data_IF_864749354601
#
_entry.id   IF_864749354601
#
_cell.length_a   1.000
_cell.length_b   1.000
_cell.length_c   1.000
_cell.angle_alpha   90.00
_cell.angle_beta   90.00
_cell.angle_gamma   90.00
#
_symmetry.space_group_name_H-M   'P 1'
#
loop_
_entity.id
_entity.type
_entity.pdbx_description
1 polymer ?
#
# COMPACT_ATOMS: atom_id res chain seq x y z
N UNK A 1 12.12 -26.85 51.55
CA UNK A 1 11.67 -26.90 50.03
C UNK A 1 9.78 -26.16 49.45
N UNK A 2 10.54 -25.34 48.86
CA UNK A 2 9.61 -24.59 48.33
C UNK A 2 9.51 -24.22 47.07
N UNK A 3 9.38 -25.24 45.94
CA UNK A 3 9.87 -25.01 44.55
C UNK A 3 8.77 -23.58 44.24
N UNK A 4 8.63 -22.80 44.00
CA UNK A 4 8.37 -22.02 43.00
C UNK A 4 8.33 -21.47 41.49
N UNK A 5 7.25 -22.48 41.16
CA UNK A 5 7.21 -22.70 39.63
C UNK A 5 6.15 -21.41 39.26
N UNK A 6 7.26 -20.89 38.34
CA UNK A 6 6.43 -19.15 37.93
C UNK A 6 6.05 -19.29 36.42
N UNK A 7 6.31 -20.57 35.59
CA UNK A 7 5.60 -20.25 34.29
C UNK A 7 5.17 -19.51 33.93
N UNK A 8 5.26 -18.03 34.16
CA UNK A 8 4.88 -16.33 33.97
C UNK A 8 5.71 -15.87 32.77
N UNK A 9 4.97 -16.47 31.68
CA UNK A 9 5.59 -15.39 30.00
C UNK A 9 5.58 -14.10 30.57
N UNK A 10 6.55 -13.62 30.73
CA UNK A 10 7.46 -12.34 30.98
C UNK A 10 6.86 -10.84 29.69
N UNK A 11 5.23 -11.00 29.19
CA UNK A 11 4.97 -10.02 28.44
C UNK A 11 4.14 -8.82 29.32
N UNK A 12 4.79 -7.76 29.21
CA UNK A 12 4.61 -6.80 29.66
C UNK A 12 3.10 -6.17 29.56
N UNK A 13 2.37 -6.39 30.31
CA UNK A 13 0.95 -5.73 30.41
C UNK A 13 0.41 -5.05 29.67
N UNK A 14 0.78 -3.73 29.56
CA UNK A 14 0.85 -2.70 28.20
C UNK A 14 0.51 -3.35 27.04
N UNK A 15 1.71 -4.38 26.65
CA UNK A 15 1.74 -5.22 25.12
C UNK A 15 0.52 -5.44 24.64
N UNK A 16 -0.07 -5.60 23.63
CA UNK A 16 -0.90 -6.36 22.89
C UNK A 16 -0.48 -6.06 21.57
N UNK A 17 -0.76 -7.55 20.89
CA UNK A 17 -0.46 -7.93 19.66
C UNK A 17 -1.54 -8.11 18.75
N UNK A 18 -1.98 -7.84 17.93
CA UNK A 18 -3.46 -8.17 17.03
C UNK A 18 -3.74 -9.44 16.42
N UNK A 19 -2.56 -9.97 15.96
CA UNK A 19 -2.26 -11.89 15.64
C UNK A 19 -2.30 -12.07 16.43
N UNK A 20 -1.11 -12.12 17.82
CA UNK A 20 -1.18 -13.41 18.74
C UNK A 20 -2.17 -12.94 19.32
N UNK A 21 -2.75 -12.23 20.03
CA UNK A 21 -3.89 -11.90 21.36
C UNK A 21 -5.42 -11.66 20.72
N UNK A 22 -5.69 -11.41 19.53
CA UNK A 22 -6.70 -10.85 18.90
C UNK A 22 -7.11 -11.64 17.42
N UNK A 23 -6.33 -12.00 16.76
CA UNK A 23 -7.03 -13.02 15.58
C UNK A 23 -7.02 -14.18 15.83
N UNK A 24 -6.02 -14.95 16.87
CA UNK A 24 -5.85 -16.44 17.73
C UNK A 24 -7.42 -16.63 18.19
N UNK A 25 -7.97 -15.88 18.52
CA UNK A 25 -9.27 -15.69 19.57
C UNK A 25 -10.67 -15.78 18.94
N UNK A 26 -9.86 -14.42 17.60
CA UNK A 26 -11.66 -14.93 16.79
C UNK A 26 -11.49 -16.20 15.60
N UNK A 27 -10.43 -16.29 15.06
CA UNK A 27 -10.15 -17.67 14.65
C UNK A 27 -10.37 -19.20 15.76
N UNK A 28 -10.80 -18.83 16.91
CA UNK A 28 -11.15 -20.00 18.08
C UNK A 28 -12.64 -20.27 17.90
N UNK A 29 -13.13 -18.51 17.65
CA UNK A 29 -14.40 -18.36 17.90
C UNK A 29 -15.27 -18.20 17.00
N UNK A 30 -14.58 -19.09 15.54
CA UNK A 30 -15.65 -19.36 14.28
C UNK A 30 -15.83 -17.68 14.39
N UNK A 31 -15.75 -16.35 14.59
CA UNK A 31 -15.96 -15.00 14.50
C UNK A 31 -14.94 -14.63 13.14
N UNK A 32 -14.03 -14.94 12.55
CA UNK A 32 -13.40 -14.50 11.50
C UNK A 32 -13.53 -14.81 10.24
N UNK A 33 -13.72 -13.91 9.07
CA UNK A 33 -14.02 -13.97 8.33
C UNK A 33 -13.40 -13.14 7.00
N UNK A 34 -12.39 -13.14 5.80
CA UNK A 34 -11.74 -12.76 4.84
C UNK A 34 -12.64 -12.91 3.54
N UNK A 35 -12.89 -10.95 3.02
CA UNK A 35 -13.33 -10.52 2.23
C UNK A 35 -12.01 -10.95 1.48
N UNK A 36 -12.41 -11.36 0.29
CA UNK A 36 -11.55 -11.75 -1.30
C UNK A 36 -11.61 -9.63 -1.75
N UNK A 37 -10.65 -9.66 -2.08
CA UNK A 37 -10.73 -8.18 -3.08
C UNK A 37 -10.00 -8.53 -4.24
N UNK A 38 -10.64 -8.16 -5.52
CA UNK A 38 -10.25 -8.40 -6.92
C UNK A 38 -9.13 -7.00 -7.50
N UNK A 39 -9.35 -5.93 -6.09
CA UNK A 39 -8.65 -4.71 -6.57
C UNK A 39 -7.13 -5.11 -6.21
N UNK A 40 -5.70 -4.42 -6.89
CA UNK A 40 -5.13 -4.17 -6.79
C UNK A 40 -4.70 -3.57 -5.48
N UNK A 41 -3.50 -4.62 -5.04
CA UNK A 41 -2.73 -4.28 -3.50
C UNK A 41 -1.33 -4.47 -3.92
N UNK A 42 -0.36 -3.65 -3.28
CA UNK A 42 1.22 -3.41 -3.02
C UNK A 42 1.76 -3.03 -2.10
N UNK A 43 2.61 -3.97 -1.54
CA UNK A 43 3.02 -3.37 -0.19
C UNK A 43 4.33 -2.13 -0.78
N UNK A 44 4.17 -1.32 -0.26
CA UNK A 44 5.97 -0.49 -0.04
C UNK A 44 6.67 -0.77 1.19
N UNK A 45 7.66 -1.38 1.15
CA UNK A 45 8.59 -1.36 2.00
C UNK A 45 10.08 -1.49 1.46
N UNK A 46 10.14 -0.46 0.03
CA UNK A 46 11.63 -0.36 -0.39
C UNK A 46 11.83 0.96 -1.00
N UNK A 47 12.17 2.29 -1.24
CA UNK A 47 12.17 2.81 -2.13
C UNK A 47 11.92 2.23 -3.76
N UNK A 48 12.05 1.47 -4.09
CA UNK A 48 12.01 0.52 -5.37
C UNK A 48 10.40 -0.06 -5.56
N UNK A 49 9.82 -0.44 -4.33
CA UNK A 49 8.64 -0.65 -4.49
C UNK A 49 7.48 0.40 -4.63
N UNK A 50 8.06 2.06 -4.42
CA UNK A 50 6.83 3.31 -4.66
C UNK A 50 7.09 3.34 -5.92
N UNK A 51 7.85 2.99 -6.73
CA UNK A 51 7.76 2.58 -8.70
C UNK A 51 6.79 2.18 -8.95
N UNK A 52 6.43 0.65 -8.52
CA UNK A 52 5.77 0.21 -8.96
C UNK A 52 4.03 0.57 -8.43
N UNK A 53 4.29 1.03 -7.20
CA UNK A 53 3.32 1.32 -6.63
C UNK A 53 2.66 2.84 -7.74
N UNK A 54 3.46 3.39 -8.09
CA UNK A 54 3.01 4.82 -8.94
C UNK A 54 1.94 4.51 -10.19
N UNK A 55 3.14 2.92 -10.66
CA UNK A 55 3.11 2.88 -11.58
C UNK A 55 1.06 2.11 -11.82
N UNK A 56 0.53 1.46 -10.60
CA UNK A 56 -0.95 0.65 -10.42
C UNK A 56 -1.48 2.54 -10.11
N UNK A 57 -1.03 3.43 -9.22
CA UNK A 57 -2.15 4.17 -8.96
C UNK A 57 -2.03 5.20 -10.26
N UNK A 58 -1.29 5.49 -11.04
CA UNK A 58 -1.41 6.45 -12.06
C UNK A 58 -2.54 5.45 -13.32
N UNK A 59 -2.05 3.71 -13.28
CA UNK A 59 -3.22 3.38 -14.19
C UNK A 59 -4.91 3.31 -13.64
N UNK A 60 -4.91 3.44 -12.09
CA UNK A 60 -6.26 3.27 -11.67
C UNK A 60 -6.84 5.20 -12.00
N UNK A 61 -6.28 5.83 -12.07
CA UNK A 61 -6.10 7.60 -12.44
C UNK A 61 -6.76 7.18 -14.05
N UNK A 62 -6.36 6.73 -14.77
CA UNK A 62 -7.14 6.26 -16.06
C UNK A 62 -8.62 5.55 -16.40
N UNK A 63 -8.58 4.93 -15.17
CA UNK A 63 -9.86 4.54 -14.94
C UNK A 63 -11.26 5.35 -14.16
N UNK A 64 -10.55 5.64 -13.42
CA UNK A 64 -11.12 6.58 -11.85
C UNK A 64 -11.41 8.16 -12.56
N UNK A 65 -10.22 8.87 -13.22
CA UNK A 65 -9.83 10.23 -13.16
C UNK A 65 -9.18 10.53 -14.45
N UNK A 66 -9.16 10.12 -16.01
CA UNK A 66 -8.24 10.44 -16.79
C UNK A 66 -8.05 11.92 -17.15
N UNK A 67 -8.48 12.92 -16.65
CA UNK A 67 -8.11 14.52 -16.77
C UNK A 67 -7.15 15.06 -16.04
N UNK A 68 -6.42 13.38 -14.89
CA UNK A 68 -5.50 14.11 -14.09
C UNK A 68 -4.16 13.50 -15.40
N UNK A 69 -4.46 12.64 -15.97
CA UNK A 69 -3.30 12.39 -16.72
C UNK A 69 -3.23 12.75 -17.70
N UNK A 70 -1.72 12.82 -18.29
CA UNK A 70 -1.18 14.14 -19.23
C UNK A 70 -2.24 13.43 -20.79
N UNK A 71 -2.71 14.13 -21.24
CA UNK A 71 -3.34 13.37 -22.70
C UNK A 71 -1.95 13.72 -23.88
N UNK A 72 -1.70 12.48 -24.51
CA UNK A 72 -0.84 12.47 -25.52
C UNK A 72 -0.78 14.07 -26.52
N UNK A 73 -1.42 14.12 -26.92
CA UNK A 73 -2.06 15.76 -27.67
C UNK A 73 -1.41 16.68 -26.66
N UNK A 74 -1.00 16.76 -25.92
CA UNK A 74 -0.28 18.17 -24.75
C UNK A 74 1.00 18.78 -25.46
N UNK A 75 1.40 18.01 -26.12
CA UNK A 75 2.55 19.10 -27.13
C UNK A 75 3.48 19.61 -26.66
N UNK A 76 3.35 19.20 -24.71
CA UNK A 76 4.81 19.65 -24.53
C UNK A 76 5.84 18.49 -24.30
N UNK A 77 5.70 17.35 -24.83
CA UNK A 77 6.79 16.01 -24.49
C UNK A 77 6.16 14.93 -25.07
N UNK A 78 6.73 13.93 -25.44
CA UNK A 78 6.17 12.39 -25.74
C UNK A 78 5.82 11.58 -24.32
N UNK A 79 4.94 11.38 -24.18
CA UNK A 79 4.26 11.04 -22.81
C UNK A 79 4.41 8.80 -23.41
N UNK A 80 4.54 8.50 -22.51
CA UNK A 80 4.64 6.83 -22.46
C UNK A 80 3.77 6.40 -21.21
N UNK A 81 2.97 5.67 -21.87
CA UNK A 81 2.22 5.22 -20.23
C UNK A 81 1.48 6.00 -19.86
N UNK A 82 0.79 5.97 -18.81
CA UNK A 82 -0.30 6.49 -17.99
C UNK A 82 0.89 7.82 -16.84
N UNK A 83 0.86 8.99 -17.19
CA UNK A 83 1.79 9.89 -16.70
C UNK A 83 0.95 11.43 -16.30
N UNK A 84 1.77 11.53 -14.90
CA UNK A 84 0.78 12.83 -14.48
C UNK A 84 2.62 13.66 -14.12
N UNK A 85 1.95 14.98 -14.71
CA UNK A 85 2.75 16.54 -14.94
C UNK A 85 2.26 17.19 -13.70
N UNK A 86 3.00 17.08 -12.38
CA UNK A 86 2.58 18.64 -11.62
C UNK A 86 2.40 19.88 -12.11
N UNK A 87 1.87 20.91 -11.43
CA UNK A 87 1.66 22.43 -12.05
C UNK A 87 3.15 23.05 -11.77
N UNK A 88 3.72 22.50 -10.81
CA UNK A 88 4.98 23.09 -10.59
C UNK A 88 5.74 22.53 -11.61
N UNK A 89 6.17 21.57 -11.98
CA UNK A 89 6.98 20.83 -13.44
C UNK A 89 7.52 21.63 -14.55
N UNK A 90 8.74 22.18 -14.58
CA UNK A 90 8.74 22.69 -15.71
C UNK A 90 9.00 21.50 -17.08
N UNK A 91 8.78 21.74 -18.05
CA UNK A 91 9.09 20.25 -19.29
C UNK A 91 9.80 21.47 -20.33
N UNK A 92 10.75 21.18 -20.49
CA UNK A 92 11.83 21.66 -21.65
C UNK A 92 11.37 21.29 -22.80
N UNK A 93 11.07 22.01 -24.10
CA UNK A 93 10.65 22.03 -25.18
C UNK A 93 11.77 20.78 -26.18
N UNK A 94 12.72 21.28 -25.78
CA UNK A 94 13.94 20.94 -26.49
C UNK A 94 14.37 19.29 -27.22
N UNK A 95 13.32 18.93 -26.05
CA UNK A 95 13.43 17.10 -25.44
C UNK A 95 12.31 16.55 -26.78
N UNK A 96 12.23 16.82 -27.91
CA UNK A 96 11.59 15.83 -29.10
C UNK A 96 11.44 14.20 -28.98
#
# INVERSE_FOLDING_TARGET
RLVGNGHGNGKDPAHISLEQDILTQLAQTNKFCALQTTNWWTQVKTAGAAIYANRHYLALYKSKAPQRLVSASSGKCQVIGDVYIHPSASVDPTVT
#
